data_IF_714131275893
#
_entry.id   IF_714131275893
#
_cell.length_a   1.000
_cell.length_b   1.000
_cell.length_c   1.000
_cell.angle_alpha   90.00
_cell.angle_beta   90.00
_cell.angle_gamma   90.00
#
_symmetry.space_group_name_H-M   'P 1'
#
loop_
_entity.id
_entity.type
_entity.pdbx_description
1 polymer ?
#
# COMPACT_ATOMS: atom_id res chain seq x y z
N UNK A 1 -21.24 -18.88 16.03
CA UNK A 1 -21.10 -18.02 15.33
C UNK A 1 -20.40 -18.58 13.50
N UNK A 2 -21.14 -18.49 12.34
CA UNK A 2 -21.05 -19.03 11.03
C UNK A 2 -20.36 -18.12 10.12
N UNK A 3 -19.13 -17.76 10.05
CA UNK A 3 -18.30 -17.42 9.42
C UNK A 3 -19.06 -17.15 8.24
N UNK A 4 -19.55 -15.48 7.95
CA UNK A 4 -20.22 -15.48 6.93
C UNK A 4 -19.19 -15.15 5.65
N UNK A 5 -19.25 -15.77 4.44
CA UNK A 5 -18.16 -15.42 3.30
C UNK A 5 -18.00 -14.19 3.28
N UNK A 6 -17.08 -14.09 2.49
CA UNK A 6 -16.30 -12.58 2.17
C UNK A 6 -17.07 -11.75 0.81
N UNK A 7 -17.70 -10.84 0.53
CA UNK A 7 -18.48 -9.96 -0.31
C UNK A 7 -17.49 -9.90 -0.95
N UNK A 8 -16.13 -9.06 -0.43
CA UNK A 8 -14.98 -8.92 -1.59
C UNK A 8 -14.24 -10.22 -2.58
N UNK A 9 -14.35 -10.14 -3.84
CA UNK A 9 -13.93 -11.32 -4.50
C UNK A 9 -12.32 -11.68 -4.32
N UNK A 10 -12.08 -13.30 -3.67
CA UNK A 10 -10.62 -13.76 -3.79
C UNK A 10 -10.27 -13.57 -5.21
N UNK A 11 -8.90 -12.86 -4.64
CA UNK A 11 -7.69 -13.11 -5.88
C UNK A 11 -6.53 -13.19 -5.53
N UNK A 12 -5.89 -13.94 -6.52
CA UNK A 12 -4.88 -14.71 -5.81
C UNK A 12 -3.63 -13.91 -6.31
N UNK A 13 -2.55 -14.12 -5.30
CA UNK A 13 -1.12 -12.98 -5.86
C UNK A 13 -0.94 -13.48 -7.43
N UNK A 14 -0.96 -14.32 -8.26
CA UNK A 14 -0.50 -13.98 -9.70
C UNK A 14 -1.12 -13.22 -10.44
N UNK A 15 -2.90 -12.57 -10.03
CA UNK A 15 -4.06 -11.84 -10.52
C UNK A 15 -3.61 -10.88 -10.11
N UNK A 16 -3.41 -10.39 -8.54
CA UNK A 16 -3.17 -9.22 -8.18
C UNK A 16 -1.26 -8.83 -9.17
N UNK A 17 -0.48 -9.37 -9.35
CA UNK A 17 0.37 -9.18 -10.35
C UNK A 17 0.31 -8.78 -11.69
N UNK A 18 -0.57 -9.61 -12.29
CA UNK A 18 -1.32 -9.07 -13.76
C UNK A 18 -2.02 -8.03 -13.63
N UNK A 19 -3.14 -7.91 -12.21
CA UNK A 19 -3.63 -6.18 -12.39
C UNK A 19 -2.42 -5.17 -12.50
N UNK A 20 -1.64 -5.86 -11.36
CA UNK A 20 -0.38 -4.40 -11.33
C UNK A 20 0.48 -4.17 -12.94
N UNK A 21 0.20 -5.17 -13.58
CA UNK A 21 1.05 -5.29 -14.68
C UNK A 21 0.50 -4.38 -15.61
N UNK A 22 -0.87 -4.81 -15.79
CA UNK A 22 -1.32 -4.39 -16.54
C UNK A 22 -1.73 -2.70 -16.72
N UNK A 23 -1.96 -2.57 -15.72
CA UNK A 23 -1.77 -0.59 -15.19
C UNK A 23 -0.78 0.03 -14.99
N UNK A 24 0.19 -0.65 -15.06
CA UNK A 24 1.61 -0.10 -15.76
C UNK A 24 1.71 -0.23 -16.99
N UNK A 25 1.53 -1.07 -17.49
CA UNK A 25 1.75 -0.94 -19.04
C UNK A 25 1.03 0.12 -19.81
N UNK A 26 -0.34 -0.04 -19.28
CA UNK A 26 -1.38 1.12 -19.76
C UNK A 26 -0.13 3.02 -19.23
N UNK A 27 -0.03 2.98 -17.96
CA UNK A 27 0.43 4.14 -17.56
C UNK A 27 2.18 4.03 -17.84
N UNK A 28 2.77 3.25 -18.11
CA UNK A 28 4.34 3.66 -18.13
C UNK A 28 5.09 2.23 -18.49
N UNK A 29 4.89 1.50 -19.49
CA UNK A 29 5.52 0.38 -19.82
C UNK A 29 6.89 0.02 -19.40
N UNK A 30 7.62 0.94 -19.53
CA UNK A 30 9.01 1.38 -19.25
C UNK A 30 9.35 0.57 -17.86
N UNK A 31 8.27 1.08 -16.55
CA UNK A 31 8.42 0.52 -15.29
C UNK A 31 8.51 -1.22 -14.90
N UNK A 32 8.58 -1.86 -16.38
CA UNK A 32 7.92 -2.89 -16.55
C UNK A 32 9.26 -3.60 -17.35
N UNK A 33 10.13 -2.91 -17.46
CA UNK A 33 11.89 -3.07 -18.65
C UNK A 33 12.74 -2.57 -17.60
N UNK A 34 12.67 -1.63 -17.40
CA UNK A 34 13.66 -0.58 -16.73
C UNK A 34 13.18 -0.72 -14.94
N UNK A 35 14.02 -1.07 -13.96
CA UNK A 35 13.98 -1.18 -12.47
C UNK A 35 14.13 0.56 -12.21
N UNK A 36 13.12 0.95 -11.35
CA UNK A 36 13.09 2.52 -11.31
C UNK A 36 11.49 2.88 -10.42
N UNK A 37 11.21 3.80 -9.79
CA UNK A 37 10.60 3.94 -9.19
C UNK A 37 9.57 4.96 -10.14
N UNK A 38 7.93 4.36 -9.56
CA UNK A 38 6.95 5.43 -10.76
C UNK A 38 6.55 6.44 -9.31
N UNK A 39 6.16 7.43 -10.26
CA UNK A 39 6.00 8.06 -9.88
C UNK A 39 3.96 8.44 -9.22
N UNK A 40 4.19 8.14 -8.04
CA UNK A 40 2.64 7.51 -7.80
C UNK A 40 1.81 8.37 -7.71
N UNK A 41 1.57 9.96 -7.34
CA UNK A 41 0.84 10.88 -7.70
C UNK A 41 0.19 11.04 -9.06
N UNK A 42 1.71 10.75 -9.86
CA UNK A 42 1.22 11.14 -11.34
C UNK A 42 -0.10 9.64 -11.71
N UNK A 43 0.08 8.61 -11.69
CA UNK A 43 -0.39 7.50 -11.67
C UNK A 43 -1.63 7.60 -11.18
N UNK A 44 -1.75 8.46 -9.52
CA UNK A 44 -3.13 8.51 -8.95
C UNK A 44 -4.10 10.03 -9.99
N UNK A 45 -3.55 10.62 -10.16
CA UNK A 45 -4.22 11.80 -10.55
C UNK A 45 -4.66 11.61 -12.29
N UNK A 46 -3.49 11.60 -12.98
CA UNK A 46 -2.91 10.96 -14.64
C UNK A 46 -3.87 9.73 -14.81
N UNK A 47 -3.13 8.41 -14.45
CA UNK A 47 -3.87 7.15 -14.72
C UNK A 47 -5.44 6.66 -14.02
N UNK A 48 -5.38 7.03 -13.15
CA UNK A 48 -6.69 6.27 -12.49
C UNK A 48 -8.13 7.41 -12.47
N UNK A 49 -7.52 8.90 -12.85
CA UNK A 49 -8.13 9.97 -12.90
C UNK A 49 -8.78 10.38 -11.77
N UNK A 50 -7.82 9.77 -10.28
CA UNK A 50 -8.45 10.42 -9.02
C UNK A 50 -8.15 11.87 -8.50
N UNK A 51 -8.79 12.42 -7.31
CA UNK A 51 -8.10 13.35 -6.95
C UNK A 51 -7.11 12.88 -5.88
N UNK A 52 -6.35 13.17 -5.76
CA UNK A 52 -5.29 13.37 -4.78
C UNK A 52 -5.10 14.79 -3.81
N UNK A 53 -5.52 14.48 -2.15
CA UNK A 53 -5.31 15.53 -1.51
C UNK A 53 -4.68 15.65 -0.09
N UNK A 54 -4.26 16.18 0.32
CA UNK A 54 -3.19 16.24 1.54
C UNK A 54 -3.60 17.22 2.60
N UNK A 55 -4.69 16.49 3.51
CA UNK A 55 -5.27 16.88 4.43
C UNK A 55 -4.91 16.23 5.92
N UNK A 56 -4.95 17.64 7.13
CA UNK A 56 -4.61 17.12 8.53
C UNK A 56 -5.84 15.71 8.80
N UNK A 57 -5.83 14.49 8.58
CA UNK A 57 -6.65 13.93 8.60
C UNK A 57 -6.61 13.16 10.03
N UNK A 58 -4.93 12.97 10.56
CA UNK A 58 -4.89 12.59 12.36
C UNK A 58 -4.52 13.26 13.22
N UNK A 59 -5.07 12.92 14.10
CA UNK A 59 -4.76 13.98 15.33
C UNK A 59 -3.31 13.59 16.05
N UNK A 60 -2.95 12.11 15.91
CA UNK A 60 -1.69 11.56 16.58
C UNK A 60 -0.42 10.32 15.61
N UNK A 61 -1.36 10.46 14.11
CA UNK A 61 -0.73 9.94 12.75
C UNK A 61 -0.96 8.42 12.92
N UNK A 62 -1.92 7.87 13.48
CA UNK A 62 -2.46 6.27 13.02
C UNK A 62 -3.12 6.61 12.11
N UNK A 63 -3.94 7.21 11.73
CA UNK A 63 -4.33 7.56 9.89
C UNK A 63 -3.83 8.17 9.03
N UNK A 64 -3.39 7.06 8.11
CA UNK A 64 -2.58 7.46 6.91
C UNK A 64 -2.85 8.05 5.49
N UNK A 65 -3.70 7.66 5.71
CA UNK A 65 -4.67 8.10 4.35
C UNK A 65 -6.02 7.02 4.18
N UNK A 66 -7.06 7.63 2.86
CA UNK A 66 -8.05 6.91 2.70
C UNK A 66 -8.94 7.09 1.25
N UNK A 67 -8.88 5.60 1.00
CA UNK A 67 -10.16 5.90 -0.46
C UNK A 67 -11.56 6.58 0.04
N UNK A 68 -11.71 7.52 -1.01
CA UNK A 68 -13.33 8.06 -0.55
C UNK A 68 -14.19 7.78 -2.17
N UNK A 69 -14.77 6.85 -1.72
CA UNK A 69 -15.32 6.18 -3.06
C UNK A 69 -16.55 6.77 -3.44
N UNK A 70 -17.31 7.33 -3.08
CA UNK A 70 -18.81 8.46 -2.40
C UNK A 70 -18.55 9.58 -2.16
N UNK A 71 -19.12 10.21 -2.39
CA UNK A 71 -19.17 11.74 -1.42
C UNK A 71 -19.27 11.64 -0.46
N UNK A 72 -18.73 12.36 0.21
CA UNK A 72 -18.64 12.04 2.35
C UNK A 72 -18.03 13.37 2.57
N UNK A 73 -18.09 13.66 4.08
CA UNK A 73 -18.02 14.56 4.58
C UNK A 73 -16.60 14.08 5.92
N UNK A 74 -15.36 14.61 5.89
CA UNK A 74 -14.13 14.14 6.39
C UNK A 74 -14.23 15.17 7.62
N UNK A 75 -13.23 14.43 8.80
CA UNK A 75 -12.55 15.14 10.03
C UNK A 75 -11.51 15.53 9.67
N UNK A 76 -10.84 17.28 9.30
CA UNK A 76 -9.78 17.12 9.68
C UNK A 76 -9.41 17.78 10.78
N UNK A 77 -8.00 18.15 11.14
CA UNK A 77 -7.38 19.08 12.48
C UNK A 77 -6.89 19.92 12.23
N UNK A 78 -7.07 21.09 12.91
CA UNK A 78 -6.96 22.45 13.12
C UNK A 78 -4.94 22.14 13.59
N UNK A 79 -4.21 22.26 12.73
CA UNK A 79 -2.23 22.01 13.40
C UNK A 79 -1.80 23.04 14.01
N UNK A 80 -3.20 24.44 13.85
CA UNK A 80 -2.15 25.48 14.68
C UNK A 80 -2.67 26.07 15.67
N UNK A 81 -4.00 25.63 16.42
CA UNK A 81 -5.32 25.88 17.65
C UNK A 81 -5.11 24.56 18.62
N UNK A 82 -4.32 23.41 18.41
CA UNK A 82 -3.85 22.45 19.26
C UNK A 82 -5.74 21.73 18.83
N UNK A 83 -5.76 20.91 17.77
CA UNK A 83 -6.89 19.24 17.69
C UNK A 83 -8.43 19.93 17.28
N UNK A 84 -8.36 21.36 17.28
CA UNK A 84 -10.03 21.24 16.51
C UNK A 84 -10.40 20.50 15.08
N UNK A 85 -11.50 19.80 15.76
CA UNK A 85 -12.10 19.16 14.30
C UNK A 85 -12.80 20.09 13.46
N UNK A 86 -12.53 19.96 12.44
CA UNK A 86 -13.27 20.64 11.10
C UNK A 86 -13.73 20.12 10.59
N UNK A 87 -14.96 19.97 9.43
CA UNK A 87 -15.30 18.98 8.96
C UNK A 87 -15.44 19.72 6.96
N UNK A 88 -14.68 18.76 6.59
CA UNK A 88 -14.20 19.01 4.99
C UNK A 88 -15.39 18.15 3.90
N UNK A 89 -15.56 18.88 3.08
CA UNK A 89 -16.37 18.06 2.17
C UNK A 89 -15.66 17.15 1.22
N UNK A 90 -15.64 15.86 0.76
CA UNK A 90 -14.45 15.49 -0.05
C UNK A 90 -15.43 14.79 -1.53
N UNK A 91 -14.80 15.12 -2.87
CA UNK A 91 -15.75 14.05 -3.73
C UNK A 91 -15.62 12.44 -3.63
N UNK A 92 -16.27 12.13 -4.33
CA UNK A 92 -15.90 10.58 -4.82
C UNK A 92 -14.62 10.60 -5.53
N UNK A 93 -14.45 9.40 -5.76
CA UNK A 93 -12.89 8.80 -6.56
C UNK A 93 -12.09 10.04 -6.13
N UNK A 94 -11.88 10.50 -4.72
CA UNK A 94 -10.38 11.13 -4.15
C UNK A 94 -9.81 9.90 -3.63
N UNK A 95 -8.46 9.97 -3.27
CA UNK A 95 -7.40 9.79 -2.08
C UNK A 95 -6.84 10.56 -1.45
N UNK A 96 -7.25 10.67 -0.27
CA UNK A 96 -6.46 11.80 0.84
C UNK A 96 -5.56 10.74 1.31
N UNK A 97 -4.25 11.49 1.94
CA UNK A 97 -3.25 11.10 2.55
C UNK A 97 -2.83 12.41 3.61
N UNK A 98 -2.28 11.61 4.79
CA UNK A 98 -2.35 12.76 5.91
C UNK A 98 -1.39 13.66 5.57
N UNK A 99 -1.44 15.17 5.57
CA UNK A 99 -0.37 16.25 5.38
C UNK A 99 0.91 16.25 6.16
N UNK A 100 1.06 15.52 7.49
CA UNK A 100 2.25 15.35 8.06
C UNK A 100 3.19 14.11 7.18
N UNK A 101 2.61 13.73 7.12
CA UNK A 101 3.16 12.22 6.20
C UNK A 101 3.29 12.95 5.02
N UNK A 102 2.89 13.73 4.35
CA UNK A 102 3.28 14.28 2.80
C UNK A 102 4.59 14.64 3.07
N UNK A 103 4.58 15.99 4.40
CA UNK A 103 5.75 16.86 4.45
C UNK A 103 6.93 16.65 4.61
N UNK A 104 7.03 14.82 5.47
CA UNK A 104 8.51 14.75 6.10
C UNK A 104 9.03 13.77 5.17
N UNK A 105 9.83 14.44 4.60
CA UNK A 105 10.62 13.64 3.98
C UNK A 105 11.68 12.28 4.09
N UNK A 106 11.15 11.90 5.84
CA UNK A 106 11.92 11.29 6.02
C UNK A 106 11.03 9.40 6.14
N UNK A 107 9.71 10.20 5.75
CA UNK A 107 8.75 9.14 5.68
C UNK A 107 8.03 8.92 3.74
N UNK A 108 8.86 9.15 2.92
CA UNK A 108 8.86 9.38 1.71
C UNK A 108 8.56 7.52 1.13
N UNK A 109 9.01 6.73 2.44
CA UNK A 109 8.58 5.46 1.21
C UNK A 109 7.03 4.91 2.10
N UNK A 110 6.94 5.59 3.03
CA UNK A 110 5.48 5.25 4.12
C UNK A 110 4.67 6.00 3.40
N UNK A 111 4.73 7.36 2.79
CA UNK A 111 3.80 8.00 1.83
C UNK A 111 3.28 7.36 0.65
N UNK A 112 4.43 6.77 0.08
CA UNK A 112 4.33 6.19 -1.62
C UNK A 112 3.64 4.85 -1.35
N UNK A 113 4.06 4.32 -0.16
CA UNK A 113 3.21 3.06 0.12
C UNK A 113 1.53 3.12 0.00
N UNK A 114 1.21 4.09 1.37
CA UNK A 114 -0.35 4.79 2.01
C UNK A 114 -0.70 4.84 0.19
N UNK A 115 -0.17 5.99 -0.40
CA UNK A 115 -0.57 6.36 -1.73
C UNK A 115 -1.00 4.97 -2.77
N UNK A 116 -0.10 4.10 -3.16
CA UNK A 116 -0.31 3.23 -3.60
C UNK A 116 -1.14 2.08 -2.77
N UNK A 117 -1.29 2.41 -1.83
CA UNK A 117 -2.17 1.18 -1.06
C UNK A 117 -4.34 1.75 -1.34
N UNK A 118 -4.00 3.31 -0.99
CA UNK A 118 -5.27 3.46 -1.58
C UNK A 118 -6.15 3.72 -3.03
N UNK A 119 -4.53 3.97 -3.68
CA UNK A 119 -5.10 3.52 -5.39
C UNK A 119 -5.32 1.90 -5.67
N UNK A 120 -4.80 1.05 -4.53
CA UNK A 120 -5.48 -0.81 -4.82
C UNK A 120 -7.03 -0.30 -4.25
N UNK A 121 -7.10 -0.02 -3.16
CA UNK A 121 -8.71 -0.22 -2.73
C UNK A 121 -9.16 0.49 -4.37
N UNK A 122 -9.02 1.67 -5.15
CA UNK A 122 -10.10 2.28 -5.69
C UNK A 122 -10.06 0.91 -7.18
N UNK A 123 -8.69 0.51 -7.68
CA UNK A 123 -8.73 -0.73 -8.55
C UNK A 123 -9.40 -1.90 -8.19
N UNK A 124 -9.11 -2.53 -6.95
CA UNK A 124 -9.67 -3.50 -6.76
C UNK A 124 -11.15 -3.94 -6.19
N UNK A 125 -11.81 -2.51 -5.60
CA UNK A 125 -12.74 -2.67 -4.46
C UNK A 125 -13.96 -1.65 -4.60
N UNK A 126 -14.09 -0.83 -5.56
CA UNK A 126 -15.40 0.49 -6.29
C UNK A 126 -16.15 -0.13 -6.57
N UNK A 127 -16.39 -1.52 -7.37
CA UNK A 127 -17.80 -1.88 -7.76
C UNK A 127 -18.49 -2.43 -6.33
N UNK A 128 -17.47 -3.05 -5.68
CA UNK A 128 -18.54 -3.19 -4.24
C UNK A 128 -18.90 -2.38 -3.66
N UNK A 129 -17.96 -0.98 -3.22
CA UNK A 129 -18.57 -0.28 -2.86
C UNK A 129 -19.48 0.95 -4.02
N UNK A 130 -20.11 0.70 -4.98
CA UNK A 130 -20.68 1.26 -5.78
C UNK A 130 -22.08 0.45 -6.05
N UNK A 131 -21.97 -0.88 -5.40
CA UNK A 131 -23.04 -1.56 -5.63
C UNK A 131 -23.78 -1.52 -4.46
N UNK A 132 -23.69 -0.89 -3.39
CA UNK A 132 -23.67 -0.40 -2.02
C UNK A 132 -25.17 0.59 -2.22
N UNK A 133 -26.04 0.54 -2.60
CA UNK A 133 -26.81 1.56 -3.29
C UNK A 133 -28.01 2.02 -2.16
N UNK A 134 -27.85 1.08 -1.03
CA UNK A 134 -29.21 1.27 -0.26
C UNK A 134 -28.89 2.97 0.80
N UNK A 135 -27.50 3.25 0.96
CA UNK A 135 -27.09 4.18 2.22
C UNK A 135 -26.42 5.37 1.63
N UNK A 136 -27.39 6.47 1.26
CA UNK A 136 -26.13 7.26 0.83
C UNK A 136 -25.67 7.93 2.14
N UNK A 137 -24.69 8.31 2.47
CA UNK A 137 -23.86 8.41 3.68
C UNK A 137 -24.00 9.83 3.90
N UNK A 138 -25.00 10.10 4.39
CA UNK A 138 -25.51 11.30 5.52
C UNK A 138 -25.67 10.63 6.93
N UNK A 139 -24.37 9.99 7.40
CA UNK A 139 -23.78 10.27 8.88
C UNK A 139 -23.36 10.43 10.01
N UNK A 140 -23.73 11.01 10.83
CA UNK A 140 -22.73 12.40 11.82
C UNK A 140 -21.24 11.44 12.09
N UNK A 141 -20.21 12.60 11.57
CA UNK A 141 -19.07 11.70 11.12
C UNK A 141 -18.43 11.93 11.96
N UNK A 142 -18.86 11.65 13.29
CA UNK A 142 -18.13 11.35 14.62
C UNK A 142 -18.32 9.25 14.77
N UNK A 143 -19.00 8.80 14.09
CA UNK A 143 -19.43 7.08 13.78
C UNK A 143 -18.16 6.87 12.22
N UNK A 144 -17.62 7.96 11.72
CA UNK A 144 -17.73 7.38 10.23
C UNK A 144 -15.87 7.25 10.07
N UNK A 145 -14.83 7.47 10.23
CA UNK A 145 -13.58 7.63 9.95
C UNK A 145 -12.17 7.21 10.98
N UNK A 146 -12.93 6.98 11.75
CA UNK A 146 -12.06 5.51 13.26
C UNK A 146 -12.32 4.51 12.84
N UNK A 147 -11.90 3.65 11.92
CA UNK A 147 -12.28 2.28 11.35
C UNK A 147 -13.43 1.96 11.31
N UNK A 148 -14.53 2.74 11.46
CA UNK A 148 -16.14 2.37 11.11
C UNK A 148 -16.88 2.79 9.98
N UNK A 149 -15.89 3.24 9.03
CA UNK A 149 -16.73 3.17 7.59
C UNK A 149 -16.66 1.80 7.01
N UNK A 150 -15.61 0.93 7.74
CA UNK A 150 -15.58 -0.57 7.77
C UNK A 150 -17.09 -1.27 8.54
N UNK A 151 -17.34 -0.44 9.60
CA UNK A 151 -18.53 -1.20 10.47
C UNK A 151 -19.66 -1.87 9.60
N UNK A 152 -20.48 -1.56 8.75
CA UNK A 152 -21.11 -2.14 7.41
C UNK A 152 -20.47 -4.14 7.51
N UNK A 153 -19.13 -3.84 6.82
CA UNK A 153 -18.33 -4.84 6.43
C UNK A 153 -17.34 -5.51 7.65
N UNK A 154 -17.56 -4.71 8.75
CA UNK A 154 -16.61 -5.30 9.74
C UNK A 154 -17.44 -6.40 11.00
N UNK A 155 -18.91 -6.51 10.76
CA UNK A 155 -19.62 -7.70 11.01
C UNK A 155 -19.39 -8.59 10.83
N UNK A 156 -17.78 -8.76 9.75
CA UNK A 156 -16.99 -9.92 9.20
C UNK A 156 -15.59 -9.81 8.75
N UNK A 157 -14.70 -10.07 9.87
CA UNK A 157 -13.21 -9.98 9.62
C UNK A 157 -12.79 -10.86 8.89
N UNK A 158 -13.61 -11.30 8.12
CA UNK A 158 -13.18 -12.05 7.17
C UNK A 158 -12.92 -10.88 5.88
N UNK A 159 -13.82 -9.84 5.90
CA UNK A 159 -14.08 -8.99 4.78
C UNK A 159 -12.58 -7.82 4.68
N UNK A 160 -12.45 -7.71 5.98
CA UNK A 160 -11.35 -6.46 6.43
C UNK A 160 -10.13 -7.21 6.09
N UNK A 161 -9.83 -8.65 6.62
CA UNK A 161 -8.54 -9.13 6.12
C UNK A 161 -7.82 -9.17 4.62
N UNK A 162 -9.06 -9.55 3.95
CA UNK A 162 -8.94 -9.93 2.39
C UNK A 162 -8.77 -8.81 1.58
N UNK A 163 -9.68 -7.60 2.21
CA UNK A 163 -9.78 -6.42 1.79
C UNK A 163 -8.56 -5.65 1.53
N UNK A 164 -8.11 -5.34 2.75
CA UNK A 164 -6.62 -4.66 3.57
C UNK A 164 -5.28 -6.11 2.75
N UNK A 165 -5.35 -7.19 2.93
CA UNK A 165 -4.42 -7.91 2.21
C UNK A 165 -4.24 -7.81 0.49
N UNK A 166 -5.69 -8.04 0.57
CA UNK A 166 -5.25 -7.65 -1.65
C UNK A 166 -4.89 -5.94 -2.00
N UNK A 167 -5.01 -5.24 -1.20
CA UNK A 167 -4.98 -3.42 -1.14
C UNK A 167 -3.35 -3.20 -1.06
N UNK A 168 -3.21 -4.28 0.01
CA UNK A 168 -1.55 -4.04 0.62
C UNK A 168 -0.56 -5.30 -0.40
N UNK A 169 -1.12 -5.92 -1.01
CA UNK A 169 -0.11 -6.79 -2.04
C UNK A 169 0.07 -5.80 -2.90
N UNK A 170 -1.76 -5.60 -3.93
CA UNK A 170 -1.37 -4.82 -4.97
C UNK A 170 -0.77 -3.50 -4.83
N UNK A 171 -0.75 -2.78 -3.87
CA UNK A 171 -0.28 -1.55 -3.54
C UNK A 171 1.55 -1.91 -3.36
N UNK A 172 2.09 -2.81 -2.98
CA UNK A 172 3.60 -3.13 -3.13
C UNK A 172 3.89 -3.70 -4.68
N UNK A 173 2.88 -4.61 -5.57
CA UNK A 173 3.35 -4.69 -6.79
C UNK A 173 3.00 -3.17 -7.97
N UNK A 174 2.37 -2.42 -8.10
CA UNK A 174 2.46 -1.52 -8.16
C UNK A 174 3.96 -0.54 -8.11
N UNK A 175 4.25 -0.77 -7.06
CA UNK A 175 5.10 0.36 -6.42
C UNK A 175 6.73 -0.65 -6.73
N UNK A 176 6.90 -1.63 -6.74
CA UNK A 176 7.68 -2.65 -7.29
C UNK A 176 7.21 -4.14 -8.01
N UNK A 177 7.43 -3.14 -9.62
CA UNK A 177 6.64 -4.54 -10.37
C UNK A 177 7.86 -5.55 -10.57
N UNK A 178 7.11 -7.07 -10.66
CA UNK A 178 8.07 -8.29 -10.19
C UNK A 178 8.48 -8.49 -11.24
N UNK A 179 8.48 -8.04 -12.51
CA UNK A 179 9.34 -8.35 -13.62
C UNK A 179 10.90 -7.27 -13.55
N UNK A 180 10.61 -6.16 -12.80
CA UNK A 180 11.46 -5.18 -12.88
C UNK A 180 12.25 -5.38 -11.33
N UNK A 181 11.79 -5.97 -10.53
CA UNK A 181 12.07 -6.37 -8.94
C UNK A 181 12.78 -7.58 -9.02
N UNK A 182 12.83 -8.91 -9.73
CA UNK A 182 13.40 -9.78 -9.86
C UNK A 182 14.04 -9.60 -11.07
N UNK A 183 14.66 -8.49 -12.12
CA UNK A 183 16.05 -8.05 -12.55
C UNK A 183 16.87 -7.84 -11.80
N UNK A 184 16.36 -6.71 -10.64
CA UNK A 184 16.98 -6.21 -10.19
C UNK A 184 17.89 -6.88 -8.86
N UNK A 185 16.69 -7.55 -8.29
CA UNK A 185 17.51 -8.84 -7.10
C UNK A 185 18.75 -9.79 -7.69
N UNK A 186 18.52 -9.93 -9.03
CA UNK A 186 19.43 -11.21 -9.41
C UNK A 186 20.16 -10.54 -10.22
N UNK A 187 20.46 -9.40 -10.71
CA UNK A 187 21.59 -8.28 -10.46
C UNK A 187 22.77 -8.20 -9.70
N UNK A 188 21.83 -8.26 -8.14
CA UNK A 188 22.24 -8.25 -7.27
C UNK A 188 22.99 -8.95 -6.84
N UNK A 189 22.61 -10.39 -6.99
CA UNK A 189 22.94 -11.39 -6.48
C UNK A 189 24.26 -11.76 -7.38
N UNK A 190 24.40 -11.52 -8.70
CA UNK A 190 25.76 -11.49 -9.77
C UNK A 190 26.54 -10.64 -9.11
N UNK A 191 26.11 -9.50 -8.62
CA UNK A 191 27.44 -8.36 -8.25
C UNK A 191 27.80 -9.40 -6.69
N UNK A 192 27.65 -9.74 -5.94
CA UNK A 192 27.56 -10.29 -4.77
C UNK A 192 28.63 -11.52 -5.30
N UNK A 193 28.30 -12.35 -6.47
CA UNK A 193 28.88 -13.09 -6.50
C UNK A 193 27.91 -14.71 -5.95
N UNK A 194 26.75 -14.19 -5.84
CA UNK A 194 25.78 -15.21 -5.39
C UNK A 194 25.51 -15.98 -6.43
N UNK A 195 26.07 -17.68 -6.57
CA UNK A 195 25.81 -18.06 -8.06
C UNK A 195 24.42 -19.31 -7.79
N UNK A 196 24.94 -19.78 -6.53
CA UNK A 196 24.37 -21.30 -5.85
C UNK A 196 22.91 -20.77 -5.53
N UNK A 197 21.98 -19.56 -5.28
CA UNK A 197 20.92 -19.38 -4.46
C UNK A 197 20.18 -18.46 -5.24
N UNK A 198 18.90 -18.53 -5.33
CA UNK A 198 17.69 -18.05 -5.87
C UNK A 198 16.94 -17.26 -5.10
N UNK A 199 17.70 -17.06 -3.67
CA UNK A 199 17.11 -16.44 -2.78
C UNK A 199 17.63 -16.02 -1.58
N UNK A 200 17.47 -14.71 -0.35
CA UNK A 200 18.04 -14.80 0.51
C UNK A 200 17.94 -15.14 1.71
N UNK A 201 18.90 -15.80 2.95
CA UNK A 201 18.61 -15.87 3.94
C UNK A 201 18.48 -14.65 4.63
N UNK A 202 17.95 -14.44 6.11
CA UNK A 202 18.18 -13.64 7.44
C UNK A 202 18.20 -14.57 8.47
N UNK A 203 19.36 -14.59 9.11
CA UNK A 203 20.13 -15.04 9.85
C UNK A 203 21.17 -14.42 10.15
N UNK A 204 21.71 -15.11 11.65
CA UNK A 204 22.71 -14.93 12.53
C UNK A 204 24.17 -14.88 11.42
N UNK A 205 24.15 -15.17 10.36
CA UNK A 205 25.16 -15.73 9.87
C UNK A 205 25.48 -13.69 9.34
N UNK A 206 27.09 -13.35 9.66
CA UNK A 206 27.66 -12.61 8.55
C UNK A 206 27.21 -11.75 7.52
N UNK A 207 27.51 -13.09 6.35
CA UNK A 207 27.47 -12.98 5.19
C UNK A 207 25.99 -13.04 4.53
N UNK A 208 25.20 -13.83 5.45
CA UNK A 208 23.69 -13.55 5.10
C UNK A 208 23.14 -12.22 5.46
N UNK A 209 23.33 -11.45 6.61
CA UNK A 209 23.75 -10.13 6.80
C UNK A 209 23.25 -9.01 5.86
N UNK A 210 25.51 -9.51 5.47
CA UNK A 210 25.55 -8.44 4.61
C UNK A 210 25.00 -8.64 3.26
N UNK A 211 24.91 -10.07 2.63
CA UNK A 211 24.27 -9.29 1.12
C UNK A 211 22.76 -9.06 1.23
N UNK A 212 22.17 -9.47 2.50
CA UNK A 212 20.94 -8.79 2.81
C UNK A 212 20.31 -7.07 2.89
N UNK A 213 21.51 -6.67 3.60
CA UNK A 213 21.66 -5.24 3.82
C UNK A 213 22.01 -4.57 2.08
N UNK A 214 23.17 -4.87 1.37
CA UNK A 214 23.68 -4.73 0.14
C UNK A 214 22.19 -4.84 -0.70
N UNK A 215 21.65 -6.13 -0.69
CA UNK A 215 20.28 -6.33 -2.09
C UNK A 215 19.27 -4.97 -1.27
N UNK A 216 18.91 -4.93 0.12
CA UNK A 216 17.86 -4.27 0.72
C UNK A 216 17.98 -3.01 0.30
N UNK A 217 19.11 -2.46 0.41
CA UNK A 217 19.56 -0.79 0.30
C UNK A 217 19.46 -0.31 -1.26
N UNK A 218 19.63 -1.08 -1.96
CA UNK A 218 19.97 -1.11 -3.52
C UNK A 218 18.52 -1.05 -3.87
N UNK A 219 17.31 -2.27 -3.49
CA UNK A 219 16.11 -2.30 -4.19
C UNK A 219 15.64 -1.13 -3.55
N UNK A 220 15.61 -0.59 -1.96
CA UNK A 220 14.98 0.62 -1.70
C UNK A 220 15.52 1.84 -2.33
N UNK A 221 16.47 1.93 -2.94
CA UNK A 221 17.27 3.09 -3.79
C UNK A 221 16.85 3.05 -5.21
N UNK A 222 16.11 2.22 -5.60
CA UNK A 222 15.84 2.35 -6.79
C UNK A 222 14.12 2.24 -7.32
N UNK A 223 13.70 1.58 -6.36
CA UNK A 223 12.28 1.76 -6.30
C UNK A 223 11.49 2.86 -5.34
N UNK A 224 12.54 3.87 -4.69
CA UNK A 224 12.09 4.60 -3.74
C UNK A 224 11.14 4.08 -2.48
N UNK A 225 11.62 3.14 -1.93
CA UNK A 225 10.43 2.65 -1.05
C UNK A 225 11.07 2.34 0.20
N UNK A 226 10.53 2.34 1.53
CA UNK A 226 10.80 1.46 2.50
C UNK A 226 11.38 0.56 2.60
N UNK A 227 12.36 0.19 3.59
CA UNK A 227 13.29 -0.86 4.14
C UNK A 227 12.17 -2.00 4.20
N UNK A 228 10.83 -2.12 5.08
CA UNK A 228 9.78 -2.53 5.29
C UNK A 228 9.27 -3.50 4.13
N UNK A 229 8.74 -2.30 3.44
CA UNK A 229 7.97 -2.68 1.73
C UNK A 229 8.76 -3.41 1.03
N UNK A 230 10.00 -2.90 0.74
CA UNK A 230 11.27 -3.99 0.24
C UNK A 230 11.52 -5.67 1.01
N UNK A 231 11.06 -5.52 2.13
CA UNK A 231 11.04 -6.53 2.70
C UNK A 231 10.06 -7.99 2.53
N UNK A 232 8.92 -7.02 2.73
CA UNK A 232 7.56 -7.75 2.54
C UNK A 232 7.51 -7.93 1.02
N UNK A 233 7.97 -7.04 0.48
CA UNK A 233 7.84 -7.71 -1.33
C UNK A 233 9.19 -8.89 -1.80
N UNK A 234 10.40 -8.77 -1.40
CA UNK A 234 11.19 -10.41 -1.05
C UNK A 234 10.20 -11.53 -0.25
N UNK A 235 9.37 -11.41 0.73
CA UNK A 235 8.56 -12.22 1.34
C UNK A 235 7.34 -12.77 0.24
N UNK A 236 6.77 -11.80 0.05
CA UNK A 236 5.75 -12.18 -1.38
C UNK A 236 6.61 -13.14 -2.43
N UNK A 237 7.38 -12.72 -3.04
CA UNK A 237 7.87 -13.38 -3.92
C UNK A 237 8.84 -14.57 -3.62
N UNK A 238 9.03 -14.58 -2.44
CA UNK A 238 9.67 -16.24 -1.86
C UNK A 238 10.91 -15.85 -1.97
N UNK A 239 11.64 -14.64 -2.61
CA UNK A 239 13.23 -14.07 -2.31
C UNK A 239 13.66 -14.14 -0.95
N UNK A 240 12.94 -14.69 0.26
CA UNK A 240 13.68 -14.07 1.44
C UNK A 240 12.99 -15.03 2.51
N UNK A 241 14.13 -16.07 3.09
CA UNK A 241 13.84 -16.63 3.65
C UNK A 241 14.58 -16.41 5.09
N UNK A 242 12.83 -16.13 6.31
CA UNK A 242 13.30 -15.44 7.77
C UNK A 242 13.36 -17.09 8.64
N UNK A 243 14.68 -17.21 9.12
CA UNK A 243 14.56 -18.61 10.18
C UNK A 243 13.90 -17.52 11.72
N UNK A 244 13.00 -18.04 12.17
CA UNK A 244 12.14 -18.01 13.62
C UNK A 244 13.24 -17.96 14.55
N UNK A 245 14.00 -17.29 14.65
CA UNK A 245 14.64 -16.93 16.00
C UNK A 245 14.87 -15.36 16.30
N UNK A 246 14.11 -14.40 16.02
CA UNK A 246 14.20 -13.29 16.73
C UNK A 246 12.79 -12.66 17.25
N UNK A 247 12.68 -13.38 18.68
CA UNK A 247 12.04 -12.81 19.51
C UNK A 247 12.18 -11.28 19.19
N UNK A 248 10.77 -10.69 19.03
CA UNK A 248 10.94 -8.95 19.21
C UNK A 248 9.91 -8.75 20.52
N UNK A 249 10.94 -8.43 21.60
CA UNK A 249 10.59 -8.03 22.75
C UNK A 249 10.31 -6.32 22.15
N UNK A 250 9.11 -6.96 22.50
CA UNK A 250 7.81 -5.59 22.52
C UNK A 250 8.61 -4.56 24.01
#
# INVERSE_FOLDING_TARGET
MKYKESIFPYRSKDELEKIAENHLEVYNSRLLTKPSEITITDFIERHLKLELKFLPISQDGEILGYMVFKPAKIIIYNMYNGKEKQYFNISEASVIVDSELSDNKKEIGRFRFTCAHEAAHWILHRDVFLQDLSNPVISDAEDILTDKYNEGYKDNIANDKRMEWQANYLGGALLMPKKTFLKEFLNMLVLLGITNKTYLYRDSQLCNINNYRCIINRITSVFNVSKEAARIRLLQLNLLKEHENIKYHI
#
